data_IF_375660086669
#
_entry.id   IF_375660086669
#
_cell.length_a   1.000
_cell.length_b   1.000
_cell.length_c   1.000
_cell.angle_alpha   90.00
_cell.angle_beta   90.00
_cell.angle_gamma   90.00
#
_symmetry.space_group_name_H-M   'P 1'
#
loop_
_entity.id
_entity.type
_entity.pdbx_description
1 polymer ?
#
# COMPACT_ATOMS: atom_id res chain seq x y z
N UNK A 1 0.09 21.64 3.12
CA UNK A 1 -0.32 20.44 2.38
C UNK A 1 -0.40 19.10 2.91
N UNK A 2 -1.66 18.01 2.72
CA UNK A 2 -1.64 17.04 2.99
C UNK A 2 -1.36 15.80 1.97
N UNK A 3 -0.15 14.91 3.04
CA UNK A 3 -0.18 13.71 2.68
C UNK A 3 -0.30 12.40 3.96
N UNK A 4 -1.31 12.00 3.06
CA UNK A 4 -2.37 10.60 4.15
C UNK A 4 -1.21 9.74 3.30
N UNK A 5 -0.16 9.03 4.41
CA UNK A 5 0.15 7.74 3.95
C UNK A 5 0.02 6.26 4.62
N UNK A 6 -0.27 4.89 4.05
CA UNK A 6 -0.20 3.86 5.01
C UNK A 6 0.57 2.67 4.27
N UNK A 7 0.60 1.94 4.65
CA UNK A 7 0.50 0.52 4.13
C UNK A 7 0.97 -0.87 5.46
N UNK A 8 1.36 -2.10 4.20
CA UNK A 8 0.79 -3.25 5.12
C UNK A 8 1.93 -3.79 6.49
N UNK A 9 1.68 -3.87 7.18
CA UNK A 9 2.92 -4.42 8.39
C UNK A 9 3.68 -5.70 7.56
N UNK A 10 4.95 -6.27 8.23
CA UNK A 10 5.80 -7.17 8.00
C UNK A 10 5.12 -8.74 7.38
N UNK A 11 3.36 -8.59 7.73
CA UNK A 11 3.35 -9.89 7.22
C UNK A 11 2.12 -10.03 6.07
N UNK A 12 2.03 -8.42 5.63
CA UNK A 12 1.22 -8.31 4.77
C UNK A 12 -0.10 -7.78 5.12
N UNK A 13 -0.52 -7.28 6.14
CA UNK A 13 -1.85 -7.01 7.16
C UNK A 13 -1.95 -5.85 6.87
N UNK A 14 -3.06 -5.07 6.93
CA UNK A 14 -3.57 -3.82 7.14
C UNK A 14 -4.39 -3.64 8.32
N UNK A 15 -4.14 -2.76 9.19
CA UNK A 15 -5.26 -2.10 10.13
C UNK A 15 -6.34 -2.14 9.95
N UNK A 16 -7.34 -2.40 10.59
CA UNK A 16 -9.00 -2.62 10.04
C UNK A 16 -9.29 -3.99 9.19
N UNK A 17 -8.35 -4.57 8.34
CA UNK A 17 -8.34 -5.76 7.87
C UNK A 17 -7.89 -7.04 8.99
N UNK A 18 -7.15 -6.68 9.83
CA UNK A 18 -6.29 -7.69 10.60
C UNK A 18 -6.71 -7.18 12.26
N UNK A 19 -7.56 -8.23 12.87
CA UNK A 19 -8.19 -6.95 14.26
C UNK A 19 -7.02 -7.24 15.32
N UNK A 20 -5.80 -7.90 15.01
CA UNK A 20 -4.65 -7.97 16.00
C UNK A 20 -4.13 -6.91 16.31
N UNK A 21 -4.50 -5.95 15.12
CA UNK A 21 -3.71 -4.29 15.18
C UNK A 21 -4.49 -3.20 15.86
N UNK A 22 -3.75 -2.24 16.62
CA UNK A 22 -4.09 -1.08 17.05
C UNK A 22 -4.77 -0.72 15.41
N UNK A 23 -5.96 0.37 15.64
CA UNK A 23 -6.79 1.23 14.97
C UNK A 23 -5.86 1.97 14.41
N UNK A 24 -5.65 2.23 12.92
CA UNK A 24 -4.41 3.23 12.18
C UNK A 24 -3.20 2.85 12.25
N UNK A 25 -3.15 1.29 12.97
CA UNK A 25 -1.37 1.22 12.93
C UNK A 25 -0.83 1.24 11.59
N UNK A 26 0.50 1.81 11.19
CA UNK A 26 0.98 2.17 10.04
C UNK A 26 0.08 2.93 8.90
N UNK A 27 -0.85 4.06 9.47
CA UNK A 27 -1.24 5.04 8.83
C UNK A 27 -1.07 6.41 9.41
N UNK A 28 -0.88 7.19 8.55
CA UNK A 28 -0.74 8.73 9.11
C UNK A 28 -1.42 9.74 8.05
N UNK A 29 -2.29 10.82 8.52
CA UNK A 29 -2.11 12.39 8.05
C UNK A 29 -1.00 13.33 8.68
N UNK A 30 -0.24 13.73 7.11
CA UNK A 30 1.36 14.37 7.93
C UNK A 30 0.80 15.61 7.25
N UNK A 31 0.78 16.92 7.78
CA UNK A 31 0.97 18.29 7.34
C UNK A 31 2.47 18.31 6.65
N UNK A 32 2.73 18.99 5.85
CA UNK A 32 3.78 19.44 4.72
C UNK A 32 4.27 20.59 6.23
N UNK A 33 5.48 21.44 6.22
CA UNK A 33 6.39 22.49 6.56
C UNK A 33 5.68 23.65 5.48
N UNK A 34 6.34 24.91 5.53
CA UNK A 34 6.04 26.17 4.70
C UNK A 34 6.62 25.66 3.15
N UNK A 35 8.01 25.32 3.46
CA UNK A 35 8.06 24.91 1.97
C UNK A 35 7.66 23.66 1.30
N UNK A 36 6.94 22.73 1.74
CA UNK A 36 6.05 22.13 1.17
C UNK A 36 6.56 20.51 1.59
N UNK A 37 7.65 20.51 2.57
CA UNK A 37 8.48 19.06 2.61
C UNK A 37 7.49 18.55 3.97
N UNK A 38 8.02 16.92 4.18
CA UNK A 38 7.32 16.23 4.51
C UNK A 38 8.53 14.90 5.23
N UNK A 39 8.42 14.59 6.43
CA UNK A 39 9.24 13.33 6.42
C UNK A 39 8.55 12.20 7.42
N UNK A 40 8.60 10.86 7.13
CA UNK A 40 8.12 10.25 8.03
C UNK A 40 9.12 8.67 8.29
N UNK A 41 8.62 8.32 9.46
CA UNK A 41 9.69 7.06 9.59
C UNK A 41 8.66 6.05 10.29
N UNK A 42 9.23 4.60 9.28
CA UNK A 42 8.15 3.71 9.40
C UNK A 42 9.11 2.74 9.18
N UNK A 43 8.49 1.35 9.19
CA UNK A 43 9.09 -0.25 9.06
C UNK A 43 8.77 -0.27 7.00
N UNK A 44 9.79 -0.94 6.57
CA UNK A 44 9.69 -1.88 5.14
C UNK A 44 8.43 -2.61 5.22
N UNK A 45 7.20 -2.37 4.13
CA UNK A 45 6.14 -3.28 4.80
C UNK A 45 6.88 -4.43 3.59
N UNK A 46 5.33 -5.78 3.86
CA UNK A 46 5.69 -6.96 2.83
C UNK A 46 4.83 -6.81 1.75
N UNK A 47 5.13 -7.14 0.70
CA UNK A 47 3.62 -7.80 -0.27
C UNK A 47 2.67 -8.14 0.52
N UNK A 48 1.57 -8.58 -0.57
CA UNK A 48 0.24 -9.08 0.52
C UNK A 48 -0.33 -9.67 -1.36
N UNK A 49 -1.18 -10.45 -0.90
CA UNK A 49 -2.02 -11.12 -1.66
C UNK A 49 -3.48 -11.07 -1.45
N UNK A 50 -4.18 -11.75 -2.59
CA UNK A 50 -6.19 -12.18 -2.46
C UNK A 50 -5.86 -13.39 -1.36
N UNK A 51 -6.60 -12.54 -0.35
CA UNK A 51 -7.14 -13.91 0.49
C UNK A 51 -7.41 -15.68 -0.15
N UNK A 52 -6.64 -16.64 0.37
CA UNK A 52 -6.42 -17.57 -0.49
C UNK A 52 -7.42 -18.62 -0.42
N UNK A 53 -8.29 -18.57 0.48
CA UNK A 53 -9.65 -19.42 -0.41
C UNK A 53 -11.07 -18.23 -0.36
N UNK A 54 -10.48 -16.84 -0.83
CA UNK A 54 -11.36 -15.85 -1.42
C UNK A 54 -11.81 -16.13 -2.81
N UNK A 55 -12.63 -15.64 -3.85
CA UNK A 55 -13.31 -16.00 -4.81
C UNK A 55 -12.27 -15.59 -6.19
N UNK A 56 -11.64 -14.24 -5.36
CA UNK A 56 -10.44 -13.96 -6.28
C UNK A 56 -9.36 -14.89 -6.71
N UNK A 57 -8.89 -15.10 -5.35
CA UNK A 57 -7.87 -16.46 -5.72
C UNK A 57 -8.18 -17.49 -6.59
N UNK A 58 -9.03 -17.77 -5.52
CA UNK A 58 -10.14 -19.49 -6.97
C UNK A 58 -10.11 -19.20 -8.33
N UNK A 59 -10.46 -17.94 -8.71
CA UNK A 59 -10.45 -17.56 -10.35
C UNK A 59 -9.09 -16.86 -10.95
N UNK A 60 -8.53 -16.54 -10.00
CA UNK A 60 -6.80 -16.47 -10.54
C UNK A 60 -6.26 -18.00 -10.90
N UNK A 61 -6.23 -18.67 -9.68
CA UNK A 61 -5.67 -20.57 -10.03
C UNK A 61 -6.65 -20.75 -11.13
N UNK A 62 -7.74 -20.60 -11.52
CA UNK A 62 -8.23 -20.99 -12.70
C UNK A 62 -7.50 -20.84 -14.21
N UNK A 63 -7.45 -19.14 -14.06
CA UNK A 63 -6.19 -18.99 -14.55
C UNK A 63 -4.87 -18.60 -14.86
N UNK A 64 -4.54 -19.81 -13.79
CA UNK A 64 -2.74 -20.15 -13.67
C UNK A 64 -1.93 -18.84 -13.77
N UNK A 65 -2.71 -17.98 -12.19
CA UNK A 65 -2.33 -16.80 -12.26
C UNK A 65 -2.29 -16.56 -10.69
N UNK A 66 -0.95 -15.98 -10.13
CA UNK A 66 -0.91 -15.97 -8.80
C UNK A 66 -2.09 -14.38 -8.13
N UNK A 67 -1.69 -13.88 -7.03
CA UNK A 67 -3.22 -12.97 -6.70
C UNK A 67 -1.90 -12.19 -5.48
N UNK A 68 -0.63 -12.10 -5.60
CA UNK A 68 0.23 -11.67 -4.95
C UNK A 68 0.49 -9.58 -5.66
N UNK A 69 0.95 -9.06 -4.68
CA UNK A 69 1.63 -7.61 -5.44
C UNK A 69 2.80 -7.37 -4.43
N UNK A 70 3.82 -6.56 -5.34
CA UNK A 70 4.95 -6.08 -4.18
C UNK A 70 4.45 -5.54 -3.25
N UNK A 71 5.73 -5.33 -2.26
CA UNK A 71 5.86 -4.27 -1.10
C UNK A 71 5.55 -2.89 -1.86
N UNK A 72 4.82 -2.47 -1.47
CA UNK A 72 4.45 -0.65 -1.38
C UNK A 72 3.69 0.16 -0.46
N UNK A 73 3.75 1.29 -0.65
CA UNK A 73 3.41 2.63 0.07
C UNK A 73 2.62 3.42 -0.52
N UNK A 74 1.46 3.57 -0.07
CA UNK A 74 0.15 4.02 -0.64
C UNK A 74 0.27 5.66 -0.22
N UNK A 75 -0.07 6.69 -1.07
CA UNK A 75 -0.30 7.93 -0.84
C UNK A 75 -1.29 8.61 -1.36
N UNK A 76 -2.26 9.64 -0.42
CA UNK A 76 -2.91 10.42 -0.99
C UNK A 76 -2.57 11.64 -0.65
N UNK A 77 -2.04 13.15 -1.59
CA UNK A 77 -1.58 13.95 -1.72
C UNK A 77 -2.64 15.08 -1.82
N UNK A 78 -2.91 15.84 -1.17
CA UNK A 78 -3.76 17.31 -1.41
C UNK A 78 -3.23 18.50 -1.27
N UNK A 79 -3.81 19.55 -1.87
CA UNK A 79 -3.37 21.29 -1.99
C UNK A 79 -4.33 21.60 -2.38
N UNK A 80 -4.69 23.01 -1.71
CA UNK A 80 -5.42 23.85 -2.27
C UNK A 80 -5.30 24.48 -3.83
N UNK A 81 -6.29 24.22 -4.59
CA UNK A 81 -6.23 24.64 -5.73
C UNK A 81 -5.60 23.36 -6.69
N UNK A 82 -5.81 22.18 -6.25
CA UNK A 82 -4.31 21.51 -6.84
C UNK A 82 -5.72 19.94 -7.02
N UNK A 83 -5.58 19.19 -8.19
CA UNK A 83 -5.95 18.27 -7.88
C UNK A 83 -5.94 16.72 -7.12
N UNK A 84 -6.54 16.17 -6.39
CA UNK A 84 -5.70 15.12 -5.80
C UNK A 84 -5.30 14.08 -6.21
N UNK A 85 -4.06 13.85 -6.02
CA UNK A 85 -3.34 12.59 -6.11
C UNK A 85 -3.06 11.58 -5.12
N UNK A 86 -3.80 10.50 -5.58
CA UNK A 86 -3.79 8.85 -5.72
C UNK A 86 -2.32 8.74 -6.16
N UNK A 87 -1.65 7.44 -5.22
CA UNK A 87 -0.20 7.06 -5.78
C UNK A 87 -0.04 6.18 -5.24
N UNK A 88 0.91 5.39 -5.32
CA UNK A 88 2.11 4.42 -4.78
C UNK A 88 3.45 4.56 -5.07
N UNK A 89 4.37 3.85 -4.14
CA UNK A 89 5.52 3.65 -4.49
C UNK A 89 6.29 2.18 -3.80
N UNK A 90 6.50 2.06 -4.96
CA UNK A 90 6.86 0.31 -4.73
C UNK A 90 8.17 0.40 -5.14
N UNK A 91 8.68 -0.91 -4.26
CA UNK A 91 10.36 -1.43 -3.66
C UNK A 91 11.17 -1.94 -4.68
N UNK A 92 12.14 -1.35 -4.72
CA UNK A 92 12.75 -1.89 -6.15
C UNK A 92 13.46 -3.17 -5.96
N UNK A 93 13.53 -3.55 -4.77
CA UNK A 93 14.10 -5.12 -4.67
C UNK A 93 13.24 -6.05 -4.22
N UNK A 94 11.80 -5.82 -4.70
CA UNK A 94 10.37 -7.00 -4.61
C UNK A 94 10.52 -7.99 -5.96
N UNK A 95 10.58 -9.09 -5.46
CA UNK A 95 10.30 -9.70 -6.44
C UNK A 95 9.38 -9.72 -7.63
N UNK A 96 8.70 -8.97 -6.95
CA UNK A 96 7.08 -9.19 -7.93
C UNK A 96 6.83 -7.98 -8.30
N UNK A 97 7.78 -7.15 -8.12
CA UNK A 97 7.56 -5.60 -8.89
C UNK A 97 7.45 -5.50 -10.51
N UNK A 98 7.95 -6.44 -11.02
CA UNK A 98 7.46 -6.22 -12.82
C UNK A 98 6.62 -7.60 -12.82
N UNK A 99 6.00 -8.29 -12.24
CA UNK A 99 4.88 -9.46 -12.07
C UNK A 99 3.75 -9.26 -10.92
N UNK A 100 3.53 -7.55 -10.74
CA UNK A 100 2.15 -7.36 -9.63
C UNK A 100 0.67 -7.69 -10.26
N UNK A 101 0.43 -8.33 -9.75
CA UNK A 101 -1.22 -9.58 -9.85
C UNK A 101 -1.85 -7.71 -10.02
N UNK A 102 -1.83 -7.11 -9.70
CA UNK A 102 -2.82 -5.44 -9.99
C UNK A 102 -2.33 -4.54 -11.19
N UNK A 103 -1.39 -5.42 -11.83
CA UNK A 103 -0.97 -4.50 -13.09
C UNK A 103 -0.52 -2.69 -12.29
N UNK A 104 -0.09 -2.79 -11.14
CA UNK A 104 0.20 -1.28 -10.46
C UNK A 104 1.32 -0.85 -10.19
N UNK A 105 2.49 -1.19 -11.19
CA UNK A 105 3.55 -1.02 -10.30
C UNK A 105 4.24 0.08 -11.40
#
# INVERSE_FOLDING_TARGET
>A
RIVDVWHANTKGFYSFFDPTQSPYNLRRRIETDAEGCYRFRTIMPSGYGCPPDGPTQQLLDQLGRHGQRPAHIHFFVSAPGYAHLTTQINIADDPLLYDDFAFAT
#
